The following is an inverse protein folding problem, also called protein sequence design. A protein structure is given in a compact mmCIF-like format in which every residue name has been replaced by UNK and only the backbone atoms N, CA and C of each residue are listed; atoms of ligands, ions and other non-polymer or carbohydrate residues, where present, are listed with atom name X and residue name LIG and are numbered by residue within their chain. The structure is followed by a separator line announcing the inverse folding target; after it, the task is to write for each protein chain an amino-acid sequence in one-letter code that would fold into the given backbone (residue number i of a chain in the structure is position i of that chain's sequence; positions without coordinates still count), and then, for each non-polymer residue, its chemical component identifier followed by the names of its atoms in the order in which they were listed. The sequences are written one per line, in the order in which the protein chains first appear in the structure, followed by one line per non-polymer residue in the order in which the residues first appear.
data_IF_007172392524
#
_entry.id   IF_007172392524
#
_cell.length_a   1.000
_cell.length_b   1.000
_cell.length_c   1.000
_cell.angle_alpha   90.00
_cell.angle_beta   90.00
_cell.angle_gamma   90.00
#
_symmetry.space_group_name_H-M   'P 1'
#
loop_
_entity.id
_entity.type
_entity.pdbx_description
1 polymer ?
#
# COMPACT_ATOMS: atom_id res chain seq x y z
N UNK A 1 4.16 -11.90 10.93
CA UNK A 1 5.10 -10.70 10.83
C UNK A 1 4.33 -9.48 9.69
N UNK A 2 4.15 -8.24 10.68
CA UNK A 2 3.06 -7.36 10.58
C UNK A 2 3.73 -5.95 9.76
N UNK A 3 4.69 -6.09 8.34
CA UNK A 3 4.80 -5.36 8.25
C UNK A 3 4.25 -3.95 7.87
N UNK A 4 2.74 -4.40 8.15
CA UNK A 4 1.87 -3.06 7.72
C UNK A 4 2.05 -2.13 9.12
N UNK A 5 2.64 -2.14 10.23
CA UNK A 5 2.75 -1.89 11.09
C UNK A 5 3.88 -0.97 11.38
N UNK A 6 5.10 -1.12 10.55
CA UNK A 6 6.20 -0.53 10.60
C UNK A 6 6.58 0.48 9.18
N UNK A 7 5.05 0.77 8.91
CA UNK A 7 4.73 1.43 7.16
C UNK A 7 4.57 2.18 8.02
N UNK A 8 5.40 3.49 7.49
CA UNK A 8 5.12 5.14 7.92
C UNK A 8 4.15 5.56 7.12
N UNK A 9 3.92 5.15 5.88
CA UNK A 9 3.36 5.15 4.77
C UNK A 9 2.72 4.79 3.50
N UNK A 10 1.50 4.56 2.93
CA UNK A 10 1.93 3.47 2.30
C UNK A 10 0.96 4.84 0.62
N UNK A 11 2.20 4.40 -0.43
CA UNK A 11 1.37 5.34 -1.19
C UNK A 11 1.33 4.32 -2.44
N UNK A 12 -0.39 4.72 -2.96
CA UNK A 12 -1.38 3.95 -3.60
C UNK A 12 -0.94 5.14 -5.07
N UNK A 13 -0.72 3.50 -6.25
CA UNK A 13 -0.62 4.08 -7.60
C UNK A 13 -1.59 3.68 -8.41
N UNK A 14 -2.91 4.05 -8.65
CA UNK A 14 -4.02 3.45 -9.56
C UNK A 14 -3.67 3.55 -10.77
N UNK A 15 -3.07 2.44 -11.42
CA UNK A 15 -3.38 2.28 -12.96
C UNK A 15 -4.69 1.60 -13.27
N UNK A 16 -5.00 1.59 -14.63
CA UNK A 16 -5.94 0.93 -15.21
C UNK A 16 -6.53 -0.53 -14.68
N UNK A 17 -5.58 -1.37 -14.55
CA UNK A 17 -6.05 -2.74 -13.86
C UNK A 17 -5.44 -2.88 -13.00
N UNK A 18 -4.38 -2.47 -12.78
CA UNK A 18 -3.13 -2.76 -11.30
C UNK A 18 -2.68 -1.66 -10.37
N UNK A 19 -3.57 -1.91 -9.27
CA UNK A 19 -3.15 -1.02 -8.15
C UNK A 19 -1.76 -0.98 -7.50
N UNK A 20 -0.81 0.12 -7.99
CA UNK A 20 0.91 -0.80 -6.59
C UNK A 20 0.85 0.27 -5.29
N UNK A 21 0.43 -0.73 -4.59
CA UNK A 21 0.76 -0.06 -3.07
C UNK A 21 2.33 -0.42 -2.75
N UNK A 22 2.59 0.82 -2.27
CA UNK A 22 4.35 1.09 -2.19
C UNK A 22 4.20 1.32 -0.61
N UNK A 23 4.33 0.81 -0.17
CA UNK A 23 4.47 0.52 1.67
C UNK A 23 6.05 1.17 1.83
N UNK A 24 6.47 2.15 2.57
CA UNK A 24 7.36 2.97 2.58
C UNK A 24 7.90 2.36 4.46
N UNK A 25 8.71 1.54 4.43
CA UNK A 25 9.47 1.22 5.48
C UNK A 25 10.61 1.70 6.13
N UNK A 26 11.46 1.72 7.37
CA UNK A 26 12.16 2.75 7.71
C UNK A 26 13.37 1.98 6.55
N UNK A 27 13.55 0.69 6.19
CA UNK A 27 14.83 -0.13 5.79
C UNK A 27 14.79 -0.12 4.28
N UNK A 28 13.44 -0.36 3.55
CA UNK A 28 12.96 -0.45 1.97
C UNK A 28 11.47 0.01 1.81
N UNK A 29 11.39 0.13 0.56
CA UNK A 29 10.44 0.54 -0.31
C UNK A 29 9.40 -1.16 -0.65
N UNK A 30 8.66 -1.15 -0.22
CA UNK A 30 7.85 -2.15 -0.86
C UNK A 30 6.65 -2.45 -1.59
N UNK A 31 7.07 -2.26 -2.81
CA UNK A 31 5.46 -2.53 -3.88
C UNK A 31 5.44 -3.77 -4.14
N UNK A 32 3.80 -3.92 -3.67
CA UNK A 32 2.68 -4.87 -4.02
C UNK A 32 1.70 -4.17 -5.27
N UNK A 33 1.70 -5.40 -5.87
CA UNK A 33 0.63 -5.32 -7.11
C UNK A 33 -0.51 -6.05 -6.76
N UNK A 34 -1.31 -5.74 -6.52
CA UNK A 34 -2.77 -5.52 -6.44
C UNK A 34 -3.88 -5.44 -7.59
N UNK A 35 -5.13 -6.16 -7.33
CA UNK A 35 -6.06 -5.36 -8.46
C UNK A 35 -7.07 -4.52 -7.51
N UNK A 36 -7.77 -3.27 -7.80
CA UNK A 36 -8.59 -2.34 -7.56
C UNK A 36 -9.35 -2.81 -6.25
N UNK A 37 -9.87 -4.48 -6.64
CA UNK A 37 -11.09 -4.88 -5.65
C UNK A 37 -10.41 -5.19 -4.83
N UNK A 38 -9.09 -6.07 -4.83
CA UNK A 38 -8.28 -6.02 -2.87
C UNK A 38 -7.40 -4.79 -3.01
N UNK A 39 -6.95 -3.71 -3.73
CA UNK A 39 -6.52 -2.64 -2.97
C UNK A 39 -7.60 -1.77 -1.87
N UNK A 40 -8.70 -1.46 -2.37
CA UNK A 40 -9.52 -1.13 -1.64
C UNK A 40 -10.00 -2.32 0.10
N UNK A 41 -9.84 -3.11 -0.02
CA UNK A 41 -10.06 -4.09 1.45
C UNK A 41 -8.39 -4.20 1.84
N UNK A 42 -7.41 -4.20 1.21
CA UNK A 42 -6.41 -3.64 1.50
C UNK A 42 -6.50 -2.75 2.58
N UNK A 43 -6.96 -1.57 1.92
CA UNK A 43 -6.57 -0.22 2.48
C UNK A 43 -7.34 0.39 3.66
N UNK A 44 -9.03 -0.31 3.61
CA UNK A 44 -9.83 -0.54 4.99
C UNK A 44 -9.00 -1.60 5.93
N UNK A 45 -7.88 -2.64 6.05
CA UNK A 45 -7.25 -2.67 6.82
C UNK A 45 -5.74 -2.40 7.71
N UNK A 46 -5.55 -1.37 6.56
CA UNK A 46 -4.34 -1.04 6.79
C UNK A 46 -4.53 0.46 8.06
N UNK A 47 -3.61 0.30 8.96
CA UNK A 47 -3.43 1.42 9.74
C UNK A 47 -2.49 2.24 10.15
N UNK A 48 -2.02 2.75 7.93
CA UNK A 48 -0.88 3.32 8.17
C UNK A 48 -1.48 4.61 7.26
N UNK A 49 -0.53 5.73 7.31
CA UNK A 49 -1.20 7.15 6.36
C UNK A 49 -1.13 6.71 5.13
N UNK A 50 -2.24 7.17 4.44
CA UNK A 50 -2.13 6.56 2.73
C UNK A 50 -2.24 7.40 1.77
N UNK A 51 -1.08 7.70 1.07
CA UNK A 51 -0.73 9.00 -0.22
C UNK A 51 -1.18 8.59 -0.88
N UNK A 52 -1.88 9.28 -2.05
CA UNK A 52 -2.09 8.74 -3.14
C UNK A 52 -1.49 9.88 -4.20
N UNK A 53 -1.05 8.90 -5.54
CA UNK A 53 0.11 9.39 -6.31
C UNK A 53 -0.27 9.41 -7.09
#
# INVERSE_FOLDING_TARGET
MRISERADHCRVKRLKDIVKLKLRTPRMLYTIKVTPSQAEEIIKRLNCRIVEV
#
